data_IF_890754903315
#
_entry.id   IF_890754903315
#
_cell.length_a   1.000
_cell.length_b   1.000
_cell.length_c   1.000
_cell.angle_alpha   90.00
_cell.angle_beta   90.00
_cell.angle_gamma   90.00
#
_symmetry.space_group_name_H-M   'P 1'
#
loop_
_entity.id
_entity.type
_entity.pdbx_description
1 polymer ?
#
# COMPACT_ATOMS: atom_id res chain seq x y z
N UNK A 1 16.73 -4.35 -15.06
CA UNK A 1 16.90 -5.13 -12.88
C UNK A 1 18.09 -4.63 -12.55
N UNK A 2 18.16 -3.63 -11.56
CA UNK A 2 17.77 -4.15 -10.41
C UNK A 2 17.12 -2.72 -9.60
N UNK A 3 16.26 -2.62 -8.89
CA UNK A 3 15.65 -1.67 -7.89
C UNK A 3 15.45 -2.33 -6.53
N UNK A 4 16.52 -2.03 -5.70
CA UNK A 4 16.40 -2.90 -4.24
C UNK A 4 16.53 -1.77 -3.13
N UNK A 5 15.61 -1.57 -2.25
CA UNK A 5 14.75 -1.97 -0.85
C UNK A 5 14.40 -0.82 -0.51
N UNK A 6 12.64 -0.88 -0.11
CA UNK A 6 12.02 -0.15 1.04
C UNK A 6 12.05 -1.36 2.19
N UNK A 7 13.21 -0.93 3.24
CA UNK A 7 13.14 -2.04 4.20
C UNK A 7 13.08 -1.41 5.65
N UNK A 8 12.57 -1.79 6.32
CA UNK A 8 12.54 -0.90 8.22
C UNK A 8 13.59 -2.57 9.34
N UNK A 9 13.86 -3.69 7.84
CA UNK A 9 14.07 -4.96 8.52
C UNK A 9 13.08 -6.26 8.59
N UNK A 10 12.92 -6.35 7.36
CA UNK A 10 12.46 -7.24 5.94
C UNK A 10 10.70 -8.02 6.12
N UNK A 11 10.35 -8.52 5.44
CA UNK A 11 10.61 -8.05 3.89
C UNK A 11 9.46 -7.91 3.11
N UNK A 12 9.39 -7.02 1.88
CA UNK A 12 8.30 -6.39 0.85
C UNK A 12 7.58 -6.23 1.90
N UNK A 13 7.33 -5.44 3.14
CA UNK A 13 6.00 -4.93 3.77
C UNK A 13 6.17 -2.90 3.33
N UNK A 14 4.79 -2.92 2.60
CA UNK A 14 4.38 -1.67 1.82
C UNK A 14 5.10 -0.70 3.32
N UNK A 15 5.42 0.78 2.44
CA UNK A 15 6.16 1.45 3.33
C UNK A 15 4.27 2.33 4.42
N UNK A 16 4.41 2.21 5.57
CA UNK A 16 3.52 2.86 6.06
C UNK A 16 3.90 4.60 6.46
N UNK A 17 2.95 5.42 5.83
CA UNK A 17 3.18 7.16 5.77
C UNK A 17 2.03 7.53 6.51
N UNK A 18 2.46 8.80 7.29
CA UNK A 18 0.72 9.30 7.84
C UNK A 18 1.42 10.78 8.56
N UNK A 19 0.50 11.65 8.53
CA UNK A 19 0.48 13.14 9.04
C UNK A 19 -0.11 13.76 10.46
N UNK A 20 -1.02 12.63 10.66
CA UNK A 20 -1.93 13.12 11.77
C UNK A 20 -3.25 13.00 11.35
N UNK A 21 -3.76 13.39 10.03
CA UNK A 21 -4.73 13.70 9.13
C UNK A 21 -4.76 12.62 8.31
N UNK A 22 -4.34 11.70 7.78
CA UNK A 22 -4.06 10.76 6.70
C UNK A 22 -3.32 9.84 7.23
N UNK A 23 -3.45 8.45 7.06
CA UNK A 23 -2.31 7.75 6.70
C UNK A 23 -2.75 6.68 5.54
N UNK A 24 -1.22 6.07 4.78
CA UNK A 24 -1.87 5.68 3.53
C UNK A 24 -0.17 4.55 3.77
N UNK A 25 -0.44 3.51 2.99
CA UNK A 25 0.66 2.57 2.64
C UNK A 25 1.48 2.46 0.94
N UNK A 26 2.07 3.24 1.02
CA UNK A 26 2.65 3.05 -0.57
C UNK A 26 3.45 1.89 -0.88
N UNK A 27 4.11 1.69 -2.37
CA UNK A 27 4.78 0.46 -2.79
C UNK A 27 6.32 0.91 -3.20
N UNK A 28 7.11 -0.11 -3.30
CA UNK A 28 8.22 0.77 -3.68
C UNK A 28 8.73 1.58 -5.04
N UNK A 29 7.20 1.61 -6.01
CA UNK A 29 7.42 2.80 -6.95
C UNK A 29 6.40 3.93 -6.44
N UNK A 30 6.50 3.89 -5.01
CA UNK A 30 5.14 4.92 -4.51
C UNK A 30 3.76 5.14 -5.11
N UNK A 31 3.35 3.74 -5.64
CA UNK A 31 2.00 3.69 -6.02
C UNK A 31 1.26 3.67 -4.32
N UNK A 32 0.15 4.36 -4.06
CA UNK A 32 -1.00 4.28 -2.88
C UNK A 32 -1.50 2.87 -3.14
N UNK A 33 -0.98 1.90 -1.72
CA UNK A 33 -1.80 0.94 -2.13
C UNK A 33 -3.23 1.07 -1.04
N UNK A 34 -3.08 1.66 0.28
CA UNK A 34 -4.34 2.39 0.46
C UNK A 34 -4.02 3.39 1.30
N UNK A 35 -5.03 4.83 1.70
CA UNK A 35 -5.44 5.73 2.20
C UNK A 35 -6.43 6.00 3.03
N UNK A 36 -6.20 5.68 4.17
CA UNK A 36 -7.46 5.85 5.22
C UNK A 36 -7.35 7.72 6.01
N UNK A 37 -8.23 7.87 6.71
CA UNK A 37 -8.80 8.93 7.39
C UNK A 37 -9.95 9.14 8.03
N UNK A 38 -10.02 10.12 9.09
CA UNK A 38 -11.27 9.95 9.74
C UNK A 38 -12.38 10.68 9.21
N UNK A 39 -13.89 10.35 9.21
CA UNK A 39 -15.17 10.95 8.66
C UNK A 39 -15.96 11.27 9.28
N UNK A 40 -16.55 12.60 9.79
CA UNK A 40 -17.40 12.80 11.01
C UNK A 40 -18.73 11.63 10.76
N UNK A 41 -19.23 11.64 10.26
CA UNK A 41 -20.46 10.65 10.04
C UNK A 41 -20.14 9.24 9.86
N UNK A 42 -18.86 8.60 9.05
CA UNK A 42 -18.83 7.19 8.72
C UNK A 42 -17.82 6.41 10.16
N UNK A 43 -16.73 7.46 10.88
CA UNK A 43 -15.33 6.90 11.43
C UNK A 43 -14.63 7.17 10.21
N UNK A 44 -13.23 6.09 10.37
CA UNK A 44 -12.55 5.70 10.03
C UNK A 44 -12.32 5.37 8.31
N UNK A 45 -12.39 5.94 7.79
CA UNK A 45 -12.85 5.52 5.84
C UNK A 45 -11.10 5.19 5.46
N UNK A 46 -11.41 4.04 4.90
CA UNK A 46 -10.14 3.47 3.42
C UNK A 46 -10.60 3.39 2.23
N UNK A 47 -9.93 4.26 1.37
CA UNK A 47 -9.69 4.20 0.30
C UNK A 47 -8.78 2.92 -0.11
N UNK A 48 -9.03 1.84 -0.81
CA UNK A 48 -7.76 0.87 -1.01
C UNK A 48 -8.04 0.31 -2.93
N UNK A 49 -7.20 -0.02 -3.45
CA UNK A 49 -7.53 -1.19 -4.18
C UNK A 49 -7.47 -2.49 -4.45
N UNK A 50 -7.92 -3.34 -3.42
CA UNK A 50 -7.91 -4.63 -3.40
C UNK A 50 -9.22 -4.54 -3.03
N UNK A 51 -9.87 -5.93 -2.90
CA UNK A 51 -10.92 -6.39 -2.70
C UNK A 51 -11.10 -6.45 -1.37
N UNK A 52 -12.06 -5.98 -0.66
CA UNK A 52 -12.67 -5.92 0.83
C UNK A 52 -12.35 -7.77 1.36
N UNK A 53 -12.21 -7.73 2.61
CA UNK A 53 -11.63 -9.08 3.23
C UNK A 53 -13.05 -9.63 3.53
N UNK A 54 -13.25 -10.79 3.02
CA UNK A 54 -14.53 -11.53 3.24
C UNK A 54 -15.22 -11.56 4.85
N UNK A 55 -16.27 -11.19 5.13
CA UNK A 55 -16.64 -10.97 6.67
C UNK A 55 -16.62 -12.59 7.15
N UNK A 56 -17.70 -13.25 6.40
CA UNK A 56 -17.41 -14.61 7.25
C UNK A 56 -16.12 -15.57 7.38
N UNK A 57 -14.97 -14.61 6.79
CA UNK A 57 -13.47 -15.24 7.29
C UNK A 57 -12.82 -14.60 8.15
N UNK A 58 -13.53 -13.51 9.09
CA UNK A 58 -12.70 -12.36 9.67
C UNK A 58 -12.26 -13.86 11.44
N UNK A 59 -12.64 -14.96 11.42
CA UNK A 59 -12.28 -15.07 12.16
C UNK A 59 -11.18 -16.59 12.40
N UNK A 60 -11.15 -16.66 10.58
CA UNK A 60 -10.07 -17.48 10.31
C UNK A 60 -8.74 -17.13 10.12
N UNK A 61 -7.64 -17.16 11.32
CA UNK A 61 -6.70 -16.50 11.39
C UNK A 61 -5.92 -16.93 10.29
N UNK A 62 -5.38 -17.85 9.68
CA UNK A 62 -5.05 -18.43 8.46
C UNK A 62 -5.56 -17.71 6.82
N UNK A 63 -6.51 -16.85 6.67
CA UNK A 63 -7.42 -16.33 6.04
C UNK A 63 -7.27 -14.90 6.00
N UNK A 64 -6.81 -14.36 7.18
CA UNK A 64 -6.54 -13.26 7.76
C UNK A 64 -5.07 -13.08 7.28
N UNK A 65 -4.27 -13.93 7.81
CA UNK A 65 -3.08 -14.26 7.45
C UNK A 65 -2.37 -13.90 5.49
N UNK A 66 -3.21 -14.83 5.08
CA UNK A 66 -2.93 -14.51 3.72
C UNK A 66 -3.48 -13.63 3.03
N UNK A 67 -4.47 -13.05 3.31
CA UNK A 67 -5.61 -11.57 3.00
C UNK A 67 -4.22 -10.56 2.96
N UNK A 68 -3.54 -10.98 4.33
CA UNK A 68 -2.14 -9.60 4.45
C UNK A 68 -1.69 -9.88 3.65
N UNK A 69 -0.84 -10.95 3.52
CA UNK A 69 0.73 -11.34 2.40
C UNK A 69 -0.07 -11.14 1.11
N UNK A 70 -1.42 -11.04 0.79
CA UNK A 70 -1.52 -10.52 -0.73
C UNK A 70 -1.53 -8.83 -1.02
N UNK A 71 -1.92 -8.29 0.53
CA UNK A 71 -1.83 -6.69 0.19
C UNK A 71 -0.27 -6.43 0.55
N UNK A 72 0.44 -6.88 0.98
CA UNK A 72 1.70 -6.74 0.85
C UNK A 72 2.66 -7.55 -0.35
N UNK A 73 1.91 -7.62 -1.48
CA UNK A 73 2.67 -9.19 -2.40
C UNK A 73 3.13 -7.90 -3.64
N UNK A 74 4.41 -8.04 -4.28
CA UNK A 74 4.62 -7.32 -5.26
C UNK A 74 3.40 -7.38 -6.11
N UNK A 75 2.89 -6.13 -6.75
CA UNK A 75 2.15 -6.11 -8.34
C UNK A 75 0.24 -6.12 -7.07
N UNK A 76 0.11 -5.97 -5.31
CA UNK A 76 -1.05 -5.65 -5.06
C UNK A 76 -1.75 -4.02 -6.07
N UNK A 77 -2.80 -4.28 -5.88
CA UNK A 77 -3.58 -3.11 -6.55
C UNK A 77 -3.71 -2.29 -5.84
N UNK A 78 -2.66 -0.94 -6.80
CA UNK A 78 -2.62 0.52 -6.05
C UNK A 78 -3.13 1.39 -7.01
N UNK A 79 -3.28 2.75 -6.60
CA UNK A 79 -3.50 4.26 -7.52
C UNK A 79 -2.79 5.20 -7.12
N UNK A 80 -3.12 5.80 -7.87
CA UNK A 80 -1.86 7.51 -7.52
C UNK A 80 -1.43 7.91 -9.03
N UNK A 81 -0.57 8.60 -9.14
CA UNK A 81 -0.08 9.49 -9.95
C UNK A 81 1.29 8.58 -10.00
N UNK A 82 1.94 8.42 -11.57
CA UNK A 82 3.25 7.84 -12.25
C UNK A 82 3.82 8.71 -12.49
N UNK A 83 5.07 9.51 -12.54
CA UNK A 83 5.58 10.01 -13.92
C UNK A 83 6.14 9.70 -15.02
N UNK A 84 5.00 10.61 -16.07
CA UNK A 84 5.30 10.03 -17.46
C UNK A 84 6.66 9.92 -17.87
N UNK A 85 6.96 8.94 -18.10
CA UNK A 85 8.34 7.98 -18.34
C UNK A 85 9.01 7.13 -17.41
N UNK A 86 8.18 6.78 -16.46
CA UNK A 86 8.31 6.33 -15.37
C UNK A 86 9.46 6.92 -14.26
N UNK A 87 9.98 6.24 -13.17
CA UNK A 87 10.80 6.71 -11.56
C UNK A 87 12.39 6.67 -12.67
N UNK A 88 12.61 5.85 -13.89
CA UNK A 88 13.95 5.93 -13.78
C UNK A 88 14.28 6.75 -15.17
N UNK A 89 13.66 7.86 -15.31
CA UNK A 89 14.48 9.23 -15.97
C UNK A 89 14.38 10.25 -14.76
N UNK A 90 14.04 10.42 -13.78
CA UNK A 90 14.32 11.43 -12.96
C UNK A 90 15.46 11.16 -11.96
N UNK A 91 16.38 10.56 -12.35
CA UNK A 91 17.86 10.41 -11.85
C UNK A 91 18.97 10.83 -12.40
N UNK A 92 18.47 11.33 -14.45
CA UNK A 92 19.63 11.32 -14.86
C UNK A 92 19.75 13.23 -15.20
N UNK A 93 19.78 13.73 -14.27
CA UNK A 93 20.04 15.31 -14.50
C UNK A 93 21.27 16.20 -12.99
N UNK A 94 22.20 15.70 -13.20
CA UNK A 94 23.10 16.43 -12.15
C UNK A 94 24.10 17.32 -13.23
#
# INVERSE_FOLDING_TARGET
MTRSVLNPDHPYKPLDVGNGVVAASVDAAGRLLSVGGYHVEAGYVTLEGASPFPHARRHDPAAVRRYRAALAAPGAPGFGLAPAGGWDQVGARQ
#
